data_IF_189070709931
#
_entry.id   IF_189070709931
#
_cell.length_a   1.000
_cell.length_b   1.000
_cell.length_c   1.000
_cell.angle_alpha   90.00
_cell.angle_beta   90.00
_cell.angle_gamma   90.00
#
_symmetry.space_group_name_H-M   'P 1'
#
loop_
_entity.id
_entity.type
_entity.pdbx_description
1 polymer ?
#
# COMPACT_ATOMS: atom_id res chain seq x y z
N UNK A 1 -0.45 19.83 -0.10
CA UNK A 1 0.44 18.85 -0.31
C UNK A 1 1.47 19.16 -1.42
N UNK A 2 1.29 19.38 -2.70
CA UNK A 2 1.63 19.50 -3.75
C UNK A 2 3.08 20.12 -3.65
N UNK A 3 3.30 21.78 -2.67
CA UNK A 3 4.16 22.32 -2.14
C UNK A 3 5.08 21.47 -1.38
N UNK A 4 4.72 20.78 -0.98
CA UNK A 4 5.59 19.99 0.31
C UNK A 4 6.15 18.27 0.04
N UNK A 5 5.53 17.83 -1.12
CA UNK A 5 5.99 16.99 -1.22
C UNK A 5 6.77 16.60 -3.05
N UNK A 6 5.87 17.66 -4.04
CA UNK A 6 6.26 17.61 -5.38
C UNK A 6 7.74 18.54 -5.65
N UNK A 7 7.28 19.93 -5.15
CA UNK A 7 8.22 21.04 -6.01
C UNK A 7 9.65 20.59 -5.14
N UNK A 8 9.72 20.34 -3.68
CA UNK A 8 10.98 20.10 -3.15
C UNK A 8 11.91 18.92 -3.92
N UNK A 9 13.29 19.32 -4.29
CA UNK A 9 14.00 18.28 -4.43
C UNK A 9 14.78 17.34 -4.00
N UNK A 10 14.63 17.07 -2.53
CA UNK A 10 14.75 15.66 -1.02
C UNK A 10 13.58 15.07 -1.13
N UNK A 11 13.04 15.52 -2.22
CA UNK A 11 11.15 14.21 -2.17
C UNK A 11 11.17 13.70 -3.94
N UNK A 12 12.26 12.72 -3.74
CA UNK A 12 12.65 12.74 -5.22
C UNK A 12 11.49 10.98 -6.40
N UNK A 13 10.93 10.46 -5.51
CA UNK A 13 10.04 9.68 -5.58
C UNK A 13 10.72 8.63 -6.58
N UNK A 14 11.01 7.50 -6.06
CA UNK A 14 11.60 6.49 -6.67
C UNK A 14 10.94 6.03 -8.07
N UNK A 15 10.14 5.39 -7.77
CA UNK A 15 9.05 4.88 -8.60
C UNK A 15 8.75 5.62 -9.89
N UNK A 16 8.76 7.19 -9.76
CA UNK A 16 8.64 8.40 -10.54
C UNK A 16 9.78 8.03 -11.87
N UNK A 17 10.82 8.27 -11.11
CA UNK A 17 12.11 8.33 -11.51
C UNK A 17 12.49 6.94 -12.63
N UNK A 18 11.69 5.89 -12.66
CA UNK A 18 11.92 4.92 -13.27
C UNK A 18 10.62 4.98 -15.03
N UNK A 19 9.95 5.21 -14.11
CA UNK A 19 9.09 5.71 -15.58
C UNK A 19 9.27 7.05 -16.36
N UNK A 20 10.16 7.68 -15.80
CA UNK A 20 10.52 8.72 -16.46
C UNK A 20 12.12 8.23 -17.03
N UNK A 21 12.72 7.63 -16.81
CA UNK A 21 13.83 6.66 -17.51
C UNK A 21 13.17 5.52 -18.82
N UNK A 22 12.10 5.45 -18.57
CA UNK A 22 11.39 4.76 -19.84
C UNK A 22 11.05 5.11 -20.75
N UNK A 23 10.52 6.63 -20.42
CA UNK A 23 9.73 7.55 -21.56
C UNK A 23 11.24 8.02 -22.06
N UNK A 24 11.83 8.52 -21.59
CA UNK A 24 13.56 9.25 -22.43
C UNK A 24 14.11 7.98 -22.82
N UNK A 25 13.62 6.68 -22.80
CA UNK A 25 14.50 5.36 -23.81
C UNK A 25 13.46 5.89 -24.76
N UNK A 26 12.65 5.46 -24.84
CA UNK A 26 11.89 5.72 -26.29
C UNK A 26 11.47 6.56 -27.07
N UNK A 27 11.49 8.16 -26.45
CA UNK A 27 11.39 9.28 -27.05
C UNK A 27 12.86 9.85 -27.31
N UNK A 28 13.93 9.71 -26.53
CA UNK A 28 15.35 10.71 -27.09
C UNK A 28 15.79 9.66 -28.25
N UNK A 29 15.88 10.90 -29.45
CA UNK A 29 16.50 10.72 -30.67
C UNK A 29 18.18 9.99 -30.09
N UNK A 30 18.71 9.49 -30.28
CA UNK A 30 20.16 9.09 -30.15
C UNK A 30 20.95 9.93 -30.89
N UNK A 31 21.70 10.37 -30.55
CA UNK A 31 22.33 11.52 -31.38
C UNK A 31 23.46 10.87 -32.48
N UNK A 32 23.86 9.74 -32.35
CA UNK A 32 24.90 8.86 -33.25
C UNK A 32 23.93 7.82 -34.29
N UNK A 33 22.29 8.12 -34.56
CA UNK A 33 21.55 7.04 -35.50
C UNK A 33 21.94 5.67 -34.73
N UNK A 34 22.33 4.83 -34.06
CA UNK A 34 22.47 3.72 -33.36
C UNK A 34 21.37 3.74 -32.19
N UNK A 35 20.31 3.67 -32.35
CA UNK A 35 19.37 3.01 -31.45
C UNK A 35 19.76 1.74 -30.39
N UNK A 36 20.93 1.95 -29.54
CA UNK A 36 21.11 1.06 -28.74
C UNK A 36 20.16 1.03 -27.88
N UNK A 37 19.73 2.04 -27.17
CA UNK A 37 18.79 2.12 -25.92
C UNK A 37 17.47 1.49 -26.33
N UNK A 38 17.20 1.17 -27.30
CA UNK A 38 15.70 0.89 -28.00
C UNK A 38 15.55 -0.59 -28.29
N UNK A 39 16.65 -1.11 -29.01
CA UNK A 39 16.92 -2.44 -29.25
C UNK A 39 17.08 -3.05 -27.99
N UNK A 40 17.91 -2.87 -27.18
CA UNK A 40 18.16 -3.44 -25.81
C UNK A 40 16.64 -3.55 -25.15
N UNK A 41 16.12 -2.53 -24.73
CA UNK A 41 14.61 -2.49 -24.56
C UNK A 41 13.67 -3.50 -24.73
N UNK A 42 13.95 -3.52 -26.46
CA UNK A 42 13.02 -4.61 -27.56
C UNK A 42 13.73 -5.97 -26.75
N UNK A 43 15.10 -6.01 -26.86
CA UNK A 43 15.36 -7.54 -26.37
C UNK A 43 15.12 -7.93 -25.20
N UNK A 44 14.97 -6.69 -23.95
CA UNK A 44 14.60 -7.30 -22.53
C UNK A 44 13.24 -7.70 -22.47
N UNK A 45 12.61 -6.93 -23.36
CA UNK A 45 10.56 -6.98 -23.19
C UNK A 45 10.21 -8.42 -23.99
N UNK A 46 11.32 -9.00 -25.14
CA UNK A 46 10.91 -9.81 -25.64
C UNK A 46 10.95 -11.35 -24.92
N UNK A 47 12.47 -11.03 -23.81
CA UNK A 47 13.01 -12.18 -23.02
C UNK A 47 12.30 -12.29 -22.44
N UNK A 48 11.71 -11.03 -21.49
CA UNK A 48 10.89 -11.06 -20.08
C UNK A 48 9.42 -12.06 -20.93
N UNK A 49 8.92 -10.96 -21.67
CA UNK A 49 7.25 -11.81 -22.27
C UNK A 49 7.68 -13.50 -22.31
N UNK A 50 8.50 -14.13 -23.00
CA UNK A 50 8.49 -15.50 -23.07
C UNK A 50 9.55 -15.96 -21.83
N UNK A 51 9.90 -15.55 -20.93
CA UNK A 51 10.17 -16.01 -19.74
C UNK A 51 9.08 -15.78 -18.84
N UNK A 52 8.25 -15.23 -18.99
CA UNK A 52 6.59 -15.11 -18.11
C UNK A 52 5.72 -16.76 -18.29
N UNK A 53 6.09 -16.55 -19.42
CA UNK A 53 5.03 -17.86 -19.99
C UNK A 53 5.85 -19.40 -19.09
N UNK A 54 7.26 -19.31 -18.51
CA UNK A 54 7.69 -20.41 -18.32
C UNK A 54 7.41 -20.55 -17.01
N UNK A 55 7.71 -19.98 -16.04
CA UNK A 55 6.86 -20.01 -14.74
C UNK A 55 5.60 -20.17 -14.48
N UNK A 56 4.98 -18.96 -15.66
CA UNK A 56 3.74 -18.98 -15.47
C UNK A 56 2.25 -19.81 -16.01
N UNK A 57 2.71 -20.76 -17.20
CA UNK A 57 2.10 -22.13 -17.23
C UNK A 57 2.82 -23.04 -17.71
N UNK A 58 3.96 -23.41 -17.83
CA UNK A 58 4.70 -24.27 -18.24
C UNK A 58 5.59 -25.33 -17.31
N UNK A 59 6.06 -24.88 -16.37
CA UNK A 59 6.25 -25.09 -15.15
C UNK A 59 6.36 -23.85 -13.80
N UNK A 60 5.08 -24.04 -13.22
CA UNK A 60 4.43 -23.51 -11.89
C UNK A 60 5.38 -23.82 -10.67
N UNK A 61 6.02 -24.59 -10.55
CA UNK A 61 6.84 -24.94 -9.30
C UNK A 61 7.92 -24.43 -9.65
N UNK A 62 8.66 -23.61 -11.18
CA UNK A 62 9.52 -22.93 -10.87
C UNK A 62 8.92 -21.26 -10.42
N UNK A 63 7.51 -21.11 -10.19
CA UNK A 63 7.56 -19.96 -9.02
C UNK A 63 7.66 -19.83 -7.42
N UNK A 64 8.08 -21.19 -6.86
CA UNK A 64 8.50 -21.46 -5.71
C UNK A 64 8.86 -22.92 -5.49
N UNK A 65 10.12 -22.54 -5.41
CA UNK A 65 10.96 -24.00 -4.83
C UNK A 65 11.18 -23.64 -3.17
N UNK A 66 10.75 -24.67 -2.65
CA UNK A 66 11.01 -24.95 -1.21
C UNK A 66 11.97 -25.87 -1.07
N UNK A 67 13.37 -25.95 -0.86
CA UNK A 67 14.71 -26.55 -0.64
C UNK A 67 14.03 -27.39 0.47
N UNK A 68 13.96 -26.83 1.71
CA UNK A 68 14.04 -27.72 2.63
C UNK A 68 12.46 -28.81 2.44
N UNK A 69 11.32 -28.39 1.94
CA UNK A 69 10.09 -29.01 1.38
C UNK A 69 10.73 -30.11 0.40
N UNK A 70 11.25 -30.55 -0.39
CA UNK A 70 12.20 -31.00 -1.21
C UNK A 70 13.24 -32.39 -0.85
N UNK A 71 13.97 -31.68 0.28
CA UNK A 71 14.76 -32.80 0.95
C UNK A 71 13.88 -33.42 2.10
N UNK A 72 13.05 -33.17 2.69
CA UNK A 72 12.02 -33.41 3.97
C UNK A 72 10.68 -33.34 3.73
N UNK A 73 10.09 -34.24 2.46
CA UNK A 73 9.07 -34.26 1.88
C UNK A 73 7.41 -35.01 3.22
N UNK A 74 8.02 -35.41 3.99
CA UNK A 74 7.04 -35.70 5.07
C UNK A 74 7.10 -35.40 6.44
N UNK A 75 8.20 -33.76 6.70
CA UNK A 75 7.89 -33.61 7.92
C UNK A 75 7.00 -32.12 7.86
N UNK A 76 5.94 -32.12 9.17
CA UNK A 76 5.45 -30.60 8.62
C UNK A 76 6.06 -30.04 9.58
N UNK A 77 7.51 -29.78 10.33
CA UNK A 77 8.14 -28.84 10.37
C UNK A 77 8.52 -28.22 9.58
N UNK A 78 9.44 -29.02 8.53
CA UNK A 78 9.92 -28.80 7.75
C UNK A 78 9.44 -27.63 6.44
N UNK A 79 8.00 -28.19 6.35
CA UNK A 79 7.06 -27.77 6.03
C UNK A 79 6.34 -26.15 6.11
N UNK A 80 6.22 -25.90 7.71
CA UNK A 80 5.75 -25.00 8.50
C UNK A 80 7.34 -23.93 8.03
N UNK A 81 8.68 -24.41 8.25
CA UNK A 81 9.69 -23.56 7.98
C UNK A 81 9.84 -23.00 6.97
N UNK A 82 10.06 -24.26 5.72
CA UNK A 82 10.56 -23.66 4.79
C UNK A 82 9.32 -23.12 3.41
N UNK A 83 8.04 -24.08 3.70
CA UNK A 83 7.33 -24.04 2.46
C UNK A 83 7.07 -21.64 2.39
N UNK A 84 7.23 -21.45 1.12
CA UNK A 84 7.45 -20.34 0.83
C UNK A 84 5.35 -19.49 0.67
N UNK A 85 4.34 -20.36 0.61
CA UNK A 85 3.22 -20.49 0.21
C UNK A 85 2.40 -20.54 1.68
N UNK A 86 2.87 -21.64 2.28
CA UNK A 86 2.39 -21.65 3.51
C UNK A 86 3.26 -22.06 5.16
N UNK A 87 4.53 -21.23 5.46
CA UNK A 87 5.31 -21.24 5.96
C UNK A 87 6.01 -20.52 6.10
N UNK A 88 7.15 -20.41 6.65
CA UNK A 88 7.75 -19.14 6.86
C UNK A 88 8.72 -18.80 5.50
N UNK A 89 8.67 -19.64 5.21
CA UNK A 89 9.90 -19.31 3.69
C UNK A 89 11.18 -19.63 3.59
N UNK A 90 11.83 -20.09 4.77
CA UNK A 90 13.23 -20.55 4.83
C UNK A 90 13.38 -21.20 3.78
N UNK A 91 14.85 -21.27 2.86
CA UNK A 91 14.94 -21.48 1.09
C UNK A 91 14.03 -21.82 0.68
N UNK A 92 13.28 -20.78 0.67
CA UNK A 92 12.57 -20.53 -1.02
C UNK A 92 12.96 -20.18 -1.59
N UNK A 93 13.10 -20.35 -3.10
CA UNK A 93 13.47 -19.56 -4.18
C UNK A 93 12.69 -19.28 -5.57
N UNK A 94 12.36 -18.49 -5.78
CA UNK A 94 11.37 -18.34 -6.74
C UNK A 94 12.28 -17.46 -8.13
N UNK A 95 11.78 -17.92 -9.15
CA UNK A 95 12.97 -18.12 -10.63
C UNK A 95 11.79 -16.92 -11.54
N UNK A 96 9.90 -16.27 -10.71
CA UNK A 96 9.20 -15.85 -10.91
C UNK A 96 9.61 -14.35 -10.81
N UNK A 97 9.72 -13.70 -11.02
CA UNK A 97 9.94 -11.88 -10.51
C UNK A 97 8.64 -11.34 -10.33
N UNK A 98 7.06 -11.91 -10.68
CA UNK A 98 5.88 -11.70 -10.38
C UNK A 98 5.37 -12.21 -9.37
N UNK A 99 6.52 -13.21 -8.80
CA UNK A 99 6.14 -13.49 -7.42
C UNK A 99 7.08 -12.76 -6.26
N UNK A 100 8.32 -12.25 -6.96
CA UNK A 100 9.13 -11.29 -6.06
C UNK A 100 8.57 -9.54 -5.68
N UNK A 101 7.77 -9.41 -7.15
CA UNK A 101 7.43 -7.86 -6.80
C UNK A 101 5.65 -7.97 -6.69
N UNK A 102 4.90 -9.16 -6.48
CA UNK A 102 3.53 -9.46 -6.12
C UNK A 102 3.28 -8.76 -4.82
N UNK A 103 3.99 -8.42 -3.56
CA UNK A 103 3.89 -7.74 -2.00
C UNK A 103 4.08 -7.13 -1.97
N UNK A 104 5.61 -6.69 -2.42
CA UNK A 104 6.26 -4.76 -1.74
C UNK A 104 6.80 -4.27 -3.23
N UNK A 105 6.14 -4.88 -4.69
CA UNK A 105 6.81 -3.83 -5.77
C UNK A 105 7.87 -4.69 -5.30
N UNK A 106 8.39 -3.98 -6.98
CA UNK A 106 9.73 -3.84 -7.33
C UNK A 106 10.56 -3.31 -6.29
N UNK A 107 11.77 -3.81 -5.74
CA UNK A 107 12.77 -3.73 -5.02
C UNK A 107 13.90 -2.81 -5.98
N UNK A 108 14.32 -3.12 -7.06
CA UNK A 108 14.85 -2.11 -7.94
C UNK A 108 14.77 -0.77 -7.69
N UNK A 109 13.59 -0.22 -7.58
CA UNK A 109 12.89 1.02 -7.74
C UNK A 109 13.28 1.64 -6.03
N UNK A 110 13.66 0.86 -5.22
CA UNK A 110 13.46 1.24 -3.65
C UNK A 110 14.85 1.74 -3.13
N UNK A 111 15.41 2.42 -2.51
CA UNK A 111 16.79 2.91 -2.09
C UNK A 111 16.74 1.43 -1.14
N UNK A 112 18.75 1.68 -0.94
CA UNK A 112 19.13 0.13 -0.33
C UNK A 112 18.61 0.78 1.23
N UNK A 113 18.87 1.98 1.66
CA UNK A 113 19.11 1.80 3.75
C UNK A 113 17.13 1.26 3.60
N UNK A 114 16.03 1.97 2.90
CA UNK A 114 14.76 0.84 3.11
C UNK A 114 14.49 -0.21 2.43
N UNK A 115 15.45 -0.97 1.97
CA UNK A 115 15.37 -2.22 1.63
C UNK A 115 16.06 -3.01 3.13
N UNK A 116 16.81 -2.63 3.43
CA UNK A 116 17.65 -3.33 4.26
C UNK A 116 16.69 -3.01 5.66
N UNK A 117 16.04 -2.09 6.49
CA UNK A 117 15.32 -1.46 7.33
C UNK A 117 14.09 -2.64 6.99
N UNK A 118 13.41 -2.88 5.85
CA UNK A 118 12.49 -4.10 5.77
C UNK A 118 13.11 -5.18 5.52
N UNK A 119 14.06 -5.84 5.42
CA UNK A 119 14.67 -7.16 5.51
C UNK A 119 15.16 -7.31 6.96
N UNK A 120 15.07 -6.34 7.67
CA UNK A 120 15.64 -6.36 9.13
C UNK A 120 14.14 -6.73 9.85
N UNK A 121 13.30 -5.94 9.57
CA UNK A 121 11.83 -6.01 9.98
C UNK A 121 11.90 -7.50 9.55
N UNK A 122 11.44 -7.64 8.37
CA UNK A 122 10.95 -9.40 7.86
C UNK A 122 12.10 -10.14 8.87
N UNK A 123 13.08 -10.62 9.11
CA UNK A 123 13.67 -11.28 9.87
C UNK A 123 13.39 -11.35 11.12
N UNK A 124 13.36 -10.11 11.78
CA UNK A 124 12.91 -9.93 12.95
C UNK A 124 11.45 -10.38 13.45
N UNK A 125 10.41 -9.86 12.72
CA UNK A 125 8.90 -10.63 12.44
C UNK A 125 8.82 -12.07 12.19
N UNK A 126 9.56 -12.37 11.03
CA UNK A 126 8.86 -14.09 10.69
C UNK A 126 10.31 -14.88 10.93
N UNK A 127 11.07 -14.66 11.57
CA UNK A 127 11.84 -15.66 12.10
C UNK A 127 12.13 -15.70 13.32
N UNK A 128 11.78 -14.65 14.24
CA UNK A 128 12.19 -14.49 15.91
C UNK A 128 10.62 -14.28 16.32
N UNK A 129 9.68 -13.15 16.35
CA UNK A 129 8.20 -13.34 16.53
C UNK A 129 7.69 -14.44 16.84
N UNK A 130 7.21 -14.83 15.04
CA UNK A 130 6.04 -15.44 14.66
C UNK A 130 6.67 -16.92 15.12
N UNK A 131 7.68 -17.69 15.72
CA UNK A 131 8.19 -18.51 15.81
C UNK A 131 8.29 -18.87 17.23
N UNK A 132 8.34 -17.74 18.23
CA UNK A 132 8.36 -17.55 19.79
C UNK A 132 6.79 -17.64 19.85
N UNK A 133 6.06 -17.13 19.13
CA UNK A 133 4.27 -16.83 19.40
C UNK A 133 4.08 -17.96 19.11
N UNK A 134 4.25 -19.03 17.90
CA UNK A 134 3.50 -20.15 17.77
C UNK A 134 4.18 -21.50 18.47
N UNK A 135 5.07 -22.10 18.61
CA UNK A 135 5.75 -22.80 19.10
C UNK A 135 6.06 -22.66 20.42
N UNK A 136 6.72 -21.77 21.27
CA UNK A 136 7.19 -21.24 22.29
C UNK A 136 5.96 -20.96 23.04
N UNK A 137 4.91 -19.96 23.37
CA UNK A 137 4.53 -20.12 24.34
C UNK A 137 2.68 -19.93 23.68
N UNK A 138 2.80 -20.87 22.06
CA UNK A 138 1.19 -20.87 21.94
C UNK A 138 -0.30 -19.88 22.37
N UNK A 139 0.62 -18.82 21.82
CA UNK A 139 -0.36 -17.53 22.55
C UNK A 139 -1.57 -17.71 21.22
N UNK A 140 -2.83 -17.55 22.55
CA UNK A 140 -4.55 -17.95 21.57
C UNK A 140 -4.62 -19.24 20.73
N UNK A 141 -4.15 -20.55 21.80
CA UNK A 141 -4.07 -21.66 21.14
C UNK A 141 -3.20 -21.81 20.06
N UNK A 142 -2.50 -21.01 19.36
CA UNK A 142 -2.02 -20.83 18.45
C UNK A 142 -1.94 -22.42 16.95
N UNK A 143 -1.58 -22.99 17.85
CA UNK A 143 -1.25 -24.34 17.14
C UNK A 143 -2.46 -25.08 16.36
N UNK A 144 -3.55 -24.78 17.34
CA UNK A 144 -4.53 -25.67 16.51
C UNK A 144 -5.10 -25.02 15.25
N UNK A 145 -4.60 -23.83 14.28
CA UNK A 145 -4.45 -23.17 13.20
C UNK A 145 -3.29 -23.21 12.62
N UNK A 146 -3.29 -23.48 11.24
CA UNK A 146 -2.11 -23.44 10.93
C UNK A 146 -1.23 -21.73 10.42
N UNK A 147 -0.09 -22.19 10.73
CA UNK A 147 0.53 -20.63 10.84
C UNK A 147 0.84 -19.36 9.67
N UNK A 148 0.33 -19.92 9.09
CA UNK A 148 0.54 -18.85 7.58
C UNK A 148 -0.75 -19.29 7.10
N UNK A 149 -1.83 -18.62 7.49
CA UNK A 149 -3.12 -18.91 6.33
C UNK A 149 -4.50 -17.42 6.47
N UNK A 150 -4.81 -17.32 5.25
CA UNK A 150 -6.07 -15.99 4.95
C UNK A 150 -6.96 -16.50 5.46
N UNK A 151 -7.80 -17.77 5.56
CA UNK A 151 -8.96 -18.09 6.56
C UNK A 151 -9.15 -17.72 7.79
N UNK A 152 -10.17 -18.19 8.31
CA UNK A 152 -10.63 -17.89 9.69
C UNK A 152 -11.57 -18.72 10.00
N UNK A 153 -10.95 -19.59 10.99
CA UNK A 153 -11.39 -20.84 12.00
C UNK A 153 -12.02 -20.58 12.94
N UNK A 154 -12.69 -21.45 13.37
CA UNK A 154 -13.97 -21.94 14.72
C UNK A 154 -12.46 -22.28 16.06
N UNK A 155 -13.02 -22.32 17.27
CA UNK A 155 -11.77 -23.08 18.54
C UNK A 155 -11.01 -24.40 18.27
N UNK A 156 -12.18 -24.72 16.91
CA UNK A 156 -11.40 -26.55 17.08
C UNK A 156 -10.49 -26.57 15.77
N UNK A 157 -10.43 -25.32 15.24
CA UNK A 157 -9.10 -25.30 14.03
C UNK A 157 -9.88 -25.48 12.65
N UNK A 158 -11.41 -25.49 12.72
CA UNK A 158 -11.89 -25.53 10.88
C UNK A 158 -11.99 -24.85 10.68
N UNK A 159 -12.61 -24.61 9.12
CA UNK A 159 -12.71 -23.65 8.53
C UNK A 159 -14.02 -22.47 8.92
N UNK A 160 -14.29 -21.25 8.86
CA UNK A 160 -15.21 -20.30 10.44
C UNK A 160 -15.93 -20.56 8.73
N UNK A 161 -17.66 -20.78 8.63
CA UNK A 161 -18.17 -20.11 7.93
C UNK A 161 -19.20 -19.17 8.45
N UNK A 162 -18.68 -17.83 7.18
CA UNK A 162 -18.73 -16.49 7.27
C UNK A 162 -20.41 -16.17 7.19
N UNK A 163 -21.22 -16.80 5.99
CA UNK A 163 -22.65 -17.03 5.33
C UNK A 163 -23.50 -17.60 7.17
N UNK A 164 -23.12 -17.97 7.48
CA UNK A 164 -23.98 -18.33 8.97
C UNK A 164 -24.10 -17.17 10.29
N UNK A 165 -23.03 -16.32 9.95
CA UNK A 165 -23.12 -15.07 10.77
C UNK A 165 -23.78 -14.00 10.61
N UNK A 166 -23.95 -13.83 9.02
CA UNK A 166 -24.63 -12.91 8.69
C UNK A 166 -25.81 -12.82 8.18
N UNK A 167 -26.41 -11.67 8.82
CA UNK A 167 -27.88 -11.96 8.27
C UNK A 167 -28.32 -11.44 6.93
N UNK A 168 -29.42 -11.42 6.13
CA UNK A 168 -30.15 -10.67 4.95
C UNK A 168 -30.29 -9.31 4.60
N UNK A 169 -29.74 -8.63 6.11
CA UNK A 169 -29.32 -7.27 5.40
C UNK A 169 -27.58 -7.00 6.01
N UNK A 170 -26.94 -8.25 5.57
CA UNK A 170 -25.30 -8.20 5.58
C UNK A 170 -24.80 -7.54 6.81
N UNK A 171 -25.71 -7.27 8.31
CA UNK A 171 -25.00 -7.07 9.32
C UNK A 171 -24.78 -8.25 10.60
N UNK A 172 -23.81 -8.30 11.42
CA UNK A 172 -24.02 -9.05 12.09
C UNK A 172 -24.96 -9.96 13.32
N UNK A 173 -25.32 -11.46 12.74
CA UNK A 173 -26.09 -11.81 13.66
C UNK A 173 -25.50 -12.50 15.10
N UNK A 174 -25.69 -11.72 16.00
CA UNK A 174 -25.32 -11.81 17.46
C UNK A 174 -25.62 -13.06 18.20
N UNK A 175 -26.92 -13.88 17.70
CA UNK A 175 -27.13 -14.97 18.35
C UNK A 175 -26.91 -16.11 17.54
N UNK A 176 -26.49 -16.30 16.56
CA UNK A 176 -25.63 -17.40 15.37
C UNK A 176 -24.42 -17.16 15.56
N UNK A 177 -23.55 -16.01 15.87
CA UNK A 177 -22.40 -15.89 16.51
C UNK A 177 -21.88 -16.65 17.77
N UNK A 178 -22.64 -16.53 18.74
CA UNK A 178 -23.03 -16.38 20.23
C UNK A 178 -22.84 -18.06 19.78
N UNK A 179 -23.77 -18.64 19.15
CA UNK A 179 -23.54 -20.31 18.55
C UNK A 179 -22.53 -20.35 18.09
N UNK A 180 -22.17 -20.00 17.10
CA UNK A 180 -20.64 -20.72 16.49
C UNK A 180 -19.28 -20.30 17.35
N UNK A 181 -19.34 -19.18 18.07
CA UNK A 181 -18.19 -18.83 18.74
C UNK A 181 -17.66 -17.87 17.81
N UNK A 182 -16.03 -17.82 19.02
CA UNK A 182 -15.15 -16.45 18.75
C UNK A 182 -14.62 -16.76 17.10
N UNK A 183 -14.14 -16.22 16.37
CA UNK A 183 -13.44 -16.34 15.29
C UNK A 183 -12.09 -16.25 15.58
N UNK A 184 -11.25 -17.22 15.15
CA UNK A 184 -10.02 -16.95 15.21
C UNK A 184 -8.93 -17.54 14.20
N UNK A 185 -7.44 -16.71 14.29
CA UNK A 185 -7.17 -16.33 12.65
C UNK A 185 -5.11 -16.48 12.96
N UNK A 186 -4.61 -16.91 12.17
CA UNK A 186 -3.70 -17.24 11.88
C UNK A 186 -2.81 -16.57 12.58
N UNK A 187 -1.67 -16.88 13.51
CA UNK A 187 -0.34 -16.70 14.26
C UNK A 187 -0.06 -15.20 13.33
N UNK A 188 0.39 -15.56 12.03
CA UNK A 188 0.80 -14.95 11.04
C UNK A 188 0.20 -13.72 11.03
N UNK A 189 -1.41 -13.63 10.57
CA UNK A 189 -2.21 -12.70 10.64
C UNK A 189 -2.25 -11.52 11.92
N UNK A 190 -2.59 -12.41 12.59
CA UNK A 190 -2.29 -11.73 14.17
C UNK A 190 -1.44 -10.43 15.20
N UNK A 191 -0.12 -11.01 14.91
CA UNK A 191 0.86 -10.66 15.11
C UNK A 191 1.22 -9.12 13.48
N UNK A 192 1.01 -9.22 12.52
CA UNK A 192 1.00 -8.21 11.61
C UNK A 192 -0.58 -7.30 12.10
N UNK A 193 -1.54 -7.62 12.17
CA UNK A 193 -2.36 -6.47 12.73
C UNK A 193 -2.27 -5.82 13.70
N UNK A 194 -1.47 -6.34 14.98
CA UNK A 194 -1.00 -5.48 15.86
C UNK A 194 0.53 -4.61 15.63
N UNK A 195 1.37 -5.10 14.77
CA UNK A 195 2.68 -4.55 13.92
C UNK A 195 1.79 -3.19 13.11
N UNK A 196 1.08 -3.51 12.48
CA UNK A 196 0.48 -2.74 11.74
C UNK A 196 -0.18 -1.15 12.16
N UNK A 197 -0.73 -1.30 13.60
CA UNK A 197 -1.00 -0.10 14.43
C UNK A 197 0.39 0.14 15.16
N UNK A 198 1.48 -0.37 15.59
CA UNK A 198 3.16 0.12 15.77
C UNK A 198 3.56 1.00 14.35
N UNK A 199 3.29 0.62 13.22
CA UNK A 199 3.70 0.98 12.15
C UNK A 199 3.02 2.47 11.59
N UNK A 200 1.76 2.57 11.66
CA UNK A 200 1.15 3.93 11.97
C UNK A 200 1.55 4.69 12.78
N UNK A 201 1.76 4.57 13.85
CA UNK A 201 2.80 5.65 14.88
C UNK A 201 3.80 5.76 14.69
N UNK A 202 4.59 4.64 14.04
CA UNK A 202 6.23 4.86 13.65
C UNK A 202 6.30 6.04 12.61
N UNK A 203 5.37 6.18 11.60
CA UNK A 203 5.13 6.81 10.68
C UNK A 203 4.91 8.20 11.05
N UNK A 204 4.54 8.24 12.36
CA UNK A 204 3.59 9.21 12.47
C UNK A 204 5.11 9.90 13.30
N UNK A 205 5.70 9.28 14.38
CA UNK A 205 7.23 9.60 15.33
C UNK A 205 7.77 10.27 14.16
N UNK A 206 8.28 9.25 12.55
CA UNK A 206 9.16 9.45 12.20
C UNK A 206 9.20 10.75 11.05
N UNK A 207 8.24 11.14 10.57
CA UNK A 207 7.77 12.32 9.75
C UNK A 207 8.09 13.45 11.05
N UNK A 208 7.59 13.19 12.07
CA UNK A 208 7.70 14.39 13.06
C UNK A 208 8.81 14.59 13.47
N UNK A 209 9.89 13.50 14.04
CA UNK A 209 11.27 13.61 14.21
C UNK A 209 12.11 14.04 13.16
N UNK A 210 11.75 13.75 12.19
CA UNK A 210 13.35 13.81 11.39
C UNK A 210 12.84 14.78 10.55
N UNK A 211 11.06 15.14 9.66
CA UNK A 211 10.74 15.50 8.53
C UNK A 211 10.11 17.28 9.35
N UNK A 212 9.88 17.21 10.83
CA UNK A 212 9.51 18.02 10.64
C UNK A 212 9.59 19.42 11.09
N UNK A 213 10.94 19.83 11.38
CA UNK A 213 11.23 21.15 11.38
C UNK A 213 11.45 21.58 10.49
N UNK A 214 11.88 20.73 9.09
CA UNK A 214 11.54 21.35 7.97
C UNK A 214 9.95 21.43 7.06
N UNK A 215 8.93 20.89 7.70
CA UNK A 215 7.86 21.18 7.32
C UNK A 215 7.15 22.35 8.23
N UNK A 216 7.59 22.61 9.57
CA UNK A 216 7.42 23.77 9.84
C UNK A 216 7.97 24.88 9.34
N UNK A 217 9.57 24.67 8.83
CA UNK A 217 10.03 25.98 8.34
C UNK A 217 9.41 26.41 6.76
N UNK A 218 9.22 25.43 6.28
CA UNK A 218 8.24 25.37 5.10
C UNK A 218 6.99 25.98 5.25
N UNK A 219 5.95 25.69 5.90
CA UNK A 219 5.19 25.95 6.48
C UNK A 219 4.79 27.31 6.71
N UNK A 220 6.53 28.04 7.46
CA UNK A 220 6.41 29.53 7.45
C UNK A 220 6.90 30.29 6.72
N UNK A 221 7.55 30.03 5.85
CA UNK A 221 8.15 29.69 4.72
C UNK A 221 7.62 30.41 3.57
N UNK A 222 6.19 29.00 3.71
CA UNK A 222 5.75 29.63 2.39
C UNK A 222 4.79 30.80 2.47
N UNK A 223 4.67 31.59 3.76
CA UNK A 223 4.36 32.76 3.61
C UNK A 223 5.56 34.07 3.50
N UNK A 224 6.57 33.70 3.39
CA UNK A 224 7.89 35.14 3.36
C UNK A 224 9.01 34.60 2.28
N UNK A 225 9.11 33.46 2.19
CA UNK A 225 10.20 33.76 0.68
C UNK A 225 11.10 32.02 0.19
N UNK A 226 10.54 32.04 -1.01
CA UNK A 226 11.16 30.92 -2.05
C UNK A 226 12.86 30.99 -1.64
N UNK A 227 13.33 30.14 -0.88
CA UNK A 227 14.62 29.85 -0.81
C UNK A 227 14.98 28.39 -0.79
N UNK A 228 14.94 28.10 -2.00
CA UNK A 228 15.83 26.79 -2.57
C UNK A 228 15.19 26.11 -3.58
N UNK A 229 14.35 27.04 -4.75
CA UNK A 229 14.00 25.73 -5.67
C UNK A 229 14.51 25.27 -6.58
N UNK A 230 14.57 23.36 -6.54
CA UNK A 230 15.11 23.09 -7.81
C UNK A 230 15.36 23.11 -8.80
N UNK A 231 15.88 23.18 -9.47
CA UNK A 231 16.19 23.51 -10.91
C UNK A 231 15.06 22.87 -11.62
N UNK A 232 14.46 21.57 -11.05
CA UNK A 232 13.15 21.73 -11.77
C UNK A 232 12.07 22.55 -11.42
N UNK A 233 12.18 23.01 -10.27
CA UNK A 233 11.00 24.18 -9.71
C UNK A 233 11.10 25.39 -10.65
N UNK A 234 12.04 25.43 -10.74
CA UNK A 234 12.75 26.98 -11.57
C UNK A 234 12.55 26.91 -13.04
N UNK A 235 12.62 26.08 -13.46
CA UNK A 235 12.05 25.59 -14.93
C UNK A 235 11.06 25.54 -14.91
N UNK A 236 10.14 25.03 -14.17
CA UNK A 236 8.31 24.83 -14.23
C UNK A 236 7.57 26.10 -13.80
N UNK A 237 8.38 27.12 -13.25
CA UNK A 237 8.24 28.62 -13.51
C UNK A 237 7.59 29.46 -14.61
N UNK A 238 8.12 29.10 -15.33
CA UNK A 238 7.53 28.98 -17.09
C UNK A 238 5.95 28.80 -17.18
N UNK A 239 5.90 27.90 -16.55
CA UNK A 239 4.47 27.46 -16.79
C UNK A 239 2.85 27.94 -15.69
N UNK A 240 2.32 28.40 -15.73
CA UNK A 240 0.98 29.17 -15.15
C UNK A 240 0.62 27.45 -14.09
N UNK A 241 0.90 28.07 -12.55
CA UNK A 241 0.40 27.36 -11.60
C UNK A 241 -1.12 26.79 -11.73
N UNK A 242 -1.54 26.27 -10.73
CA UNK A 242 -2.95 25.39 -11.14
C UNK A 242 -3.74 26.39 -10.13
N UNK A 243 -4.81 26.81 -10.03
CA UNK A 243 -5.51 27.69 -8.97
C UNK A 243 -5.89 26.85 -7.79
N UNK A 244 -5.39 27.35 -6.98
CA UNK A 244 -5.98 25.97 -5.03
C UNK A 244 -7.68 25.96 -5.53
N UNK A 245 -8.13 26.96 -5.79
CA UNK A 245 -9.68 26.82 -6.12
C UNK A 245 -10.29 25.21 -6.83
N UNK A 246 -9.15 24.83 -7.68
CA UNK A 246 -9.19 23.67 -8.72
C UNK A 246 -9.48 22.30 -7.77
N UNK A 247 -8.36 22.00 -6.59
CA UNK A 247 -8.21 21.69 -5.41
C UNK A 247 -9.37 21.58 -4.33
N UNK A 248 -9.48 22.43 -4.20
CA UNK A 248 -10.98 22.82 -3.15
C UNK A 248 -12.32 22.42 -3.72
N UNK A 249 -12.54 22.63 -4.98
CA UNK A 249 -13.67 22.28 -5.58
C UNK A 249 -14.24 20.98 -5.70
N UNK A 250 -12.96 20.17 -6.31
CA UNK A 250 -12.82 19.03 -6.49
C UNK A 250 -13.53 17.88 -4.99
N UNK A 251 -12.18 18.49 -3.66
CA UNK A 251 -12.57 18.09 -2.58
C UNK A 251 -13.83 18.11 -1.76
N UNK A 252 -14.64 19.35 -2.50
CA UNK A 252 -16.23 19.80 -1.65
C UNK A 252 -17.06 19.12 -3.05
N UNK A 253 -17.04 18.83 -4.08
CA UNK A 253 -17.50 18.46 -4.99
C UNK A 253 -17.78 16.42 -4.65
N UNK A 254 -16.62 15.45 -4.22
CA UNK A 254 -16.47 14.37 -3.75
C UNK A 254 -17.07 14.18 -2.37
N UNK A 255 -16.90 15.02 -1.43
CA UNK A 255 -17.37 14.75 -0.09
C UNK A 255 -18.65 15.41 0.05
N UNK A 256 -19.20 16.26 -0.87
CA UNK A 256 -20.81 16.31 -1.02
C UNK A 256 -21.23 14.77 -1.25
N UNK A 257 -20.67 14.33 -2.95
CA UNK A 257 -21.41 13.08 -3.37
C UNK A 257 -21.30 12.30 -2.03
N UNK A 258 -20.45 12.10 -2.01
CA UNK A 258 -20.20 10.87 -0.71
C UNK A 258 -21.29 11.02 0.48
N UNK A 259 -21.19 12.47 0.75
CA UNK A 259 -22.45 12.55 2.07
C UNK A 259 -23.64 12.36 1.91
N UNK A 260 -24.13 12.79 0.29
CA UNK A 260 -25.59 12.23 -0.45
C UNK A 260 -25.34 10.44 -0.24
N UNK A 261 -24.42 10.19 -0.65
CA UNK A 261 -24.80 8.56 -0.52
C UNK A 261 -24.60 8.16 1.01
N UNK A 262 -24.18 8.61 2.13
CA UNK A 262 -24.10 8.16 3.24
C UNK A 262 -25.75 8.47 3.54
N UNK A 263 -26.40 10.00 2.86
CA UNK A 263 -27.51 10.27 3.45
C UNK A 263 -29.02 9.73 2.65
N UNK A 264 -28.85 9.41 1.58
CA UNK A 264 -30.06 8.75 0.92
C UNK A 264 -29.90 6.95 0.53
N UNK A 265 -28.79 6.60 0.69
CA UNK A 265 -28.72 5.31 0.67
C UNK A 265 -28.07 4.94 2.37
N UNK A 266 -28.76 5.03 3.42
CA UNK A 266 -28.52 4.66 4.79
C UNK A 266 -28.53 3.27 4.91
N UNK A 267 -29.43 2.76 4.08
CA UNK A 267 -29.52 1.13 4.01
C UNK A 267 -29.19 0.17 3.90
N UNK A 268 -28.47 0.70 3.02
CA UNK A 268 -27.33 0.10 1.85
C UNK A 268 -25.81 0.63 2.18
N UNK A 269 -25.44 1.68 2.66
CA UNK A 269 -23.95 2.14 2.91
C UNK A 269 -23.92 1.46 4.84
N UNK A 270 -24.67 1.93 5.63
CA UNK A 270 -24.93 1.46 6.76
C UNK A 270 -24.09 2.54 7.56
N UNK A 271 -23.43 3.26 6.96
CA UNK A 271 -22.35 4.26 7.65
C UNK A 271 -23.15 5.69 7.47
N UNK A 272 -23.26 5.80 9.40
CA UNK A 272 -23.64 7.28 9.68
C UNK A 272 -23.01 8.65 9.29
N UNK A 273 -23.18 9.91 8.38
CA UNK A 273 -22.81 11.07 8.27
C UNK A 273 -21.11 11.28 8.24
N UNK A 274 -21.53 11.25 9.96
CA UNK A 274 -20.32 11.98 10.57
C UNK A 274 -19.37 10.47 10.87
N UNK A 275 -19.34 9.18 10.46
CA UNK A 275 -18.34 8.31 10.18
C UNK A 275 -17.35 9.12 8.90
N UNK A 276 -18.32 9.48 7.87
CA UNK A 276 -17.51 10.07 6.63
C UNK A 276 -16.82 11.04 6.94
N UNK A 277 -16.89 12.18 8.40
CA UNK A 277 -16.41 13.16 8.20
C UNK A 277 -15.12 12.37 8.75
N UNK A 278 -14.90 11.78 10.15
CA UNK A 278 -14.46 10.94 10.49
C UNK A 278 -12.97 10.43 9.53
N UNK A 279 -13.71 9.80 8.57
CA UNK A 279 -12.79 9.06 7.58
C UNK A 279 -12.25 10.20 6.82
N UNK A 280 -12.38 11.17 6.52
CA UNK A 280 -11.65 12.14 5.68
C UNK A 280 -10.89 13.15 6.52
N UNK A 281 -11.48 13.25 7.86
CA UNK A 281 -10.17 13.63 9.12
C UNK A 281 -9.01 12.86 9.08
N UNK A 282 -9.39 11.34 8.93
CA UNK A 282 -8.13 10.40 9.39
C UNK A 282 -7.01 10.95 7.84
N UNK A 283 -8.00 10.88 6.69
CA UNK A 283 -6.88 10.38 5.48
C UNK A 283 -6.38 11.76 5.65
N UNK A 284 -7.45 12.96 5.84
CA UNK A 284 -5.84 14.02 5.65
C UNK A 284 -4.85 14.26 6.42
N UNK A 285 -5.29 13.95 7.79
CA UNK A 285 -4.15 14.01 8.85
C UNK A 285 -2.69 13.15 8.04
N UNK A 286 -3.20 12.05 7.91
CA UNK A 286 -1.91 10.94 7.30
C UNK A 286 -1.48 11.32 6.08
N UNK A 287 -2.41 11.41 5.19
CA UNK A 287 -2.41 11.66 3.96
C UNK A 287 -0.51 12.72 3.46
N UNK A 288 -0.45 13.37 4.18
CA UNK A 288 0.97 14.40 4.37
C UNK A 288 2.06 13.67 4.48
N UNK A 289 2.08 12.96 6.00
CA UNK A 289 3.57 11.89 6.58
C UNK A 289 3.38 10.59 5.45
N UNK A 290 2.36 9.59 5.00
CA UNK A 290 2.67 8.91 4.54
C UNK A 290 3.23 9.16 2.88
N UNK A 291 2.85 10.45 2.13
CA UNK A 291 3.41 10.78 0.68
C UNK A 291 4.73 11.13 1.28
N UNK A 292 5.16 11.37 2.39
CA UNK A 292 6.91 12.04 2.41
C UNK A 292 7.13 10.71 2.56
N UNK A 293 7.23 9.58 3.17
CA UNK A 293 7.59 8.35 3.35
C UNK A 293 7.48 7.49 1.78
N UNK A 294 6.87 7.74 1.40
CA UNK A 294 6.51 7.27 -0.01
C UNK A 294 7.47 7.62 -1.10
N UNK A 295 7.43 9.41 -1.12
CA UNK A 295 7.96 10.10 -1.77
C UNK A 295 9.86 10.02 -1.89
N UNK A 296 10.10 9.59 -0.88
CA UNK A 296 11.31 9.17 -0.16
C UNK A 296 11.95 7.42 -0.41
N UNK A 297 11.74 6.55 0.24
CA UNK A 297 11.53 5.26 0.22
C UNK A 297 10.94 4.34 -0.71
N UNK A 298 9.61 4.93 -1.31
CA UNK A 298 9.00 4.28 -2.46
C UNK A 298 8.41 3.06 -1.77
N UNK A 299 8.14 3.00 -0.26
CA UNK A 299 7.08 1.94 0.49
C UNK A 299 5.87 3.51 1.05
N UNK A 300 4.90 2.74 0.98
CA UNK A 300 3.37 3.47 1.40
C UNK A 300 2.66 2.62 2.24
N UNK A 301 2.92 3.06 3.76
CA UNK A 301 2.04 2.55 4.87
C UNK A 301 0.89 2.54 4.29
N UNK A 302 -0.06 1.18 4.76
CA UNK A 302 -1.08 1.42 5.06
C UNK A 302 -2.24 1.48 5.80
N UNK A 303 -3.54 2.05 5.38
CA UNK A 303 -3.97 2.67 6.62
C UNK A 303 -5.41 1.76 6.48
N UNK A 304 -5.41 0.59 5.61
CA UNK A 304 -6.57 -0.22 6.04
C UNK A 304 -6.97 -0.16 7.37
N UNK A 305 -5.89 -1.30 8.01
CA UNK A 305 -6.00 -2.17 9.25
C UNK A 305 -6.66 -0.79 10.48
N UNK A 306 -6.03 0.18 10.33
CA UNK A 306 -5.95 1.32 11.59
C UNK A 306 -7.45 1.72 11.43
N UNK A 307 -7.86 2.14 10.25
CA UNK A 307 -9.66 2.55 9.91
C UNK A 307 -10.22 1.09 9.72
N UNK A 308 -10.72 0.02 9.34
CA UNK A 308 -11.02 -0.61 9.69
C UNK A 308 -11.36 -1.07 11.37
N UNK A 309 -10.41 -1.07 11.80
CA UNK A 309 -10.43 -1.50 13.33
C UNK A 309 -11.13 -0.02 14.33
N UNK A 310 -10.86 1.28 13.96
CA UNK A 310 -11.69 2.17 14.51
C UNK A 310 -12.92 2.18 14.26
N UNK A 311 -13.61 1.81 13.30
CA UNK A 311 -14.96 2.32 12.98
C UNK A 311 -15.27 0.70 13.52
N UNK A 312 -15.16 -0.35 13.47
CA UNK A 312 -15.04 -1.56 13.94
C UNK A 312 -15.55 -1.44 15.39
N UNK A 313 -14.78 -0.11 15.96
CA UNK A 313 -15.17 -0.65 17.55
C UNK A 313 -16.48 0.39 18.07
N UNK A 314 -16.21 1.58 16.96
CA UNK A 314 -17.69 2.58 17.08
C UNK A 314 -19.13 2.53 17.08
N UNK A 315 -19.11 1.08 15.25
CA UNK A 315 -19.92 0.63 15.02
C UNK A 315 -19.70 -1.02 14.76
N UNK A 316 -20.14 -1.25 16.02
CA UNK A 316 -19.95 -3.06 15.87
C UNK A 316 -20.83 -3.45 14.86
N UNK A 317 -20.43 -4.79 14.36
CA UNK A 317 -21.50 -5.35 13.22
C UNK A 317 -22.31 -4.92 12.35
N UNK A 318 -21.56 -4.23 11.43
CA UNK A 318 -21.87 -3.37 10.37
C UNK A 318 -20.53 -3.47 9.72
N UNK A 319 -20.56 -5.05 8.59
CA UNK A 319 -19.38 -4.91 7.95
C UNK A 319 -19.36 -3.93 6.76
N UNK A 320 -20.51 -3.35 6.07
CA UNK A 320 -20.54 -2.84 5.07
C UNK A 320 -19.85 -1.16 5.42
N UNK A 321 -20.48 -0.84 6.34
CA UNK A 321 -20.27 0.54 6.68
C UNK A 321 -18.32 0.34 7.54
N UNK A 322 -18.20 -0.77 7.55
CA UNK A 322 -16.49 -0.88 7.59
C UNK A 322 -15.88 -0.81 6.28
N UNK A 323 -16.39 -1.20 5.48
CA UNK A 323 -15.67 -1.16 3.56
C UNK A 323 -15.80 0.58 3.53
N UNK A 324 -17.25 1.06 3.75
CA UNK A 324 -17.42 2.42 3.10
C UNK A 324 -16.13 3.05 4.01
N UNK A 325 -15.97 3.24 5.18
CA UNK A 325 -15.45 3.74 6.25
C UNK A 325 -13.95 3.91 5.68
N UNK A 326 -13.32 2.11 5.43
CA UNK A 326 -12.08 1.96 5.12
C UNK A 326 -11.23 2.75 3.38
N UNK A 327 -12.93 2.42 2.68
CA UNK A 327 -12.41 3.10 1.37
C UNK A 327 -12.80 5.13 1.86
N UNK A 328 -13.60 5.36 2.17
CA UNK A 328 -12.90 6.67 2.91
C UNK A 328 -11.44 7.29 2.82
N UNK A 329 -11.47 6.19 3.82
CA UNK A 329 -10.33 7.07 4.79
C UNK A 329 -8.87 6.47 4.26
N UNK A 330 -8.78 5.54 3.40
CA UNK A 330 -7.14 4.19 3.11
C UNK A 330 -7.19 4.96 1.82
N UNK A 331 -8.51 4.48 1.33
CA UNK A 331 -8.50 4.41 -0.50
C UNK A 331 -8.24 6.07 -0.96
N UNK A 332 -8.83 6.48 -0.52
CA UNK A 332 -8.87 8.30 -0.74
C UNK A 332 -7.58 8.82 -0.62
N UNK A 333 -6.89 8.25 0.45
CA UNK A 333 -5.68 8.45 0.77
C UNK A 333 -5.19 8.25 -0.20
N UNK A 334 -5.15 6.73 -0.55
CA UNK A 334 -4.38 6.10 -1.61
C UNK A 334 -3.79 6.85 -2.56
N UNK A 335 -5.35 7.21 -3.31
CA UNK A 335 -5.54 8.00 -4.78
C UNK A 335 -4.77 9.57 -4.44
N UNK A 336 -5.01 9.96 -3.43
CA UNK A 336 -4.10 11.40 -3.17
C UNK A 336 -2.96 11.30 -3.32
N UNK A 337 -2.33 9.90 -2.75
CA UNK A 337 -0.42 9.91 -3.10
C UNK A 337 -0.15 9.62 -4.48
N UNK A 338 -0.87 8.83 -5.31
CA UNK A 338 -1.08 8.24 -6.37
C UNK A 338 -1.02 9.89 -7.26
N UNK A 339 -1.70 10.57 -7.06
CA UNK A 339 -2.01 11.95 -7.52
C UNK A 339 -0.74 12.59 -7.42
N UNK A 340 -0.06 12.89 -6.05
CA UNK A 340 0.68 13.11 -5.92
C UNK A 340 1.95 13.04 -7.01
N UNK A 341 1.87 11.60 -6.88
CA UNK A 341 2.98 10.72 -8.12
C UNK A 341 3.32 11.23 -9.44
N UNK A 342 2.06 11.54 -9.62
CA UNK A 342 2.12 12.01 -11.55
C UNK A 342 2.50 13.25 -11.64
N UNK A 343 2.08 14.14 -10.47
CA UNK A 343 2.63 15.43 -10.52
C UNK A 343 4.02 15.63 -10.26
N UNK A 344 4.74 14.65 -9.32
CA UNK A 344 6.05 14.57 -9.63
C UNK A 344 6.84 13.97 -11.08
N UNK A 345 5.83 12.89 -11.64
CA UNK A 345 6.48 12.64 -13.14
C UNK A 345 6.22 13.39 -13.73
N UNK A 346 5.16 14.53 -13.87
CA UNK A 346 5.18 15.67 -14.98
C UNK A 346 5.97 16.88 -14.63
N UNK A 347 6.39 16.73 -13.52
CA UNK A 347 7.38 17.89 -12.99
C UNK A 347 9.01 17.54 -13.33
N UNK A 348 9.23 16.38 -13.71
CA UNK A 348 10.06 15.76 -14.42
C UNK A 348 10.10 15.97 -15.94
N UNK A 349 9.10 15.79 -16.68
CA UNK A 349 8.77 15.85 -17.94
C UNK A 349 8.84 17.21 -18.48
N UNK A 350 8.75 17.81 -17.51
CA UNK A 350 8.02 19.56 -17.70
C UNK A 350 6.56 19.68 -18.48
N UNK A 351 6.01 19.07 -18.37
CA UNK A 351 4.43 18.72 -18.51
C UNK A 351 3.84 20.15 -17.82
N UNK A 352 3.33 20.97 -18.59
CA UNK A 352 2.18 22.03 -17.78
C UNK A 352 0.97 21.62 -16.70
N UNK A 353 1.57 21.97 -15.31
CA UNK A 353 0.36 21.31 -14.39
C UNK A 353 -0.67 21.54 -14.47
N UNK A 354 -1.64 22.83 -15.01
CA UNK A 354 -3.05 22.55 -15.70
C UNK A 354 -3.13 21.11 -16.41
N UNK A 355 -2.41 21.27 -17.67
CA UNK A 355 -2.89 20.05 -18.47
C UNK A 355 -2.63 18.62 -17.62
N UNK A 356 -1.54 18.52 -16.99
CA UNK A 356 -1.72 17.67 -16.07
C UNK A 356 -2.78 17.28 -15.00
N UNK A 357 -3.51 18.37 -13.91
CA UNK A 357 -4.32 17.85 -13.80
C UNK A 357 -5.39 17.69 -14.75
N UNK A 358 -5.91 18.34 -15.63
CA UNK A 358 -6.99 17.68 -16.15
C UNK A 358 -6.71 16.45 -16.47
N UNK A 359 -5.98 16.34 -17.14
CA UNK A 359 -5.62 15.01 -17.80
C UNK A 359 -5.84 13.64 -16.54
N UNK A 360 -5.14 13.92 -15.42
CA UNK A 360 -5.60 13.09 -14.49
C UNK A 360 -7.02 12.76 -14.01
N UNK A 361 -7.96 14.13 -13.80
CA UNK A 361 -9.34 14.09 -13.31
C UNK A 361 -10.08 13.59 -14.30
N UNK A 362 -9.58 13.53 -15.42
CA UNK A 362 -10.14 12.96 -16.67
C UNK A 362 -10.33 11.01 -16.49
N UNK A 363 -9.10 10.89 -16.42
CA UNK A 363 -8.14 9.56 -15.44
C UNK A 363 -9.00 8.90 -14.68
N UNK A 364 -8.96 9.62 -13.88
CA UNK A 364 -9.78 8.95 -12.35
C UNK A 364 -11.31 9.39 -12.90
N UNK A 365 -12.26 9.76 -13.74
CA UNK A 365 -13.36 9.64 -13.67
C UNK A 365 -14.17 8.34 -14.48
N UNK A 366 -12.91 8.15 -15.35
CA UNK A 366 -12.96 6.93 -16.39
C UNK A 366 -12.70 5.67 -15.42
#
# INVERSE_FOLDING_TARGET
MRKYVVDPAEMWWPGCMVIVSLFRALHEKDADGKSSRGKFFLVVLACSFIWYIVPGFLFPTLSNISLLCLFYPKSVIAHQIGSGMKGLGILSFTFDWSVVASYLGSPLVCPLFAIVNVIVGYVFVVYIMIPISYWGFDIYNAKTFPILSSHLFNAQGQKYDIHRIVNNKFELDQVAYGKQGRINISTFFALTYGLNFAAVVATLTQVGLFNGKEIISRFRASNKSRKSDDIHTKLMKKYPDIPGWWFHGMLVVSLVLSLILCIVWVDQVQLPWWGLILAAAIALIFTLPISIITATTNMTPGLNVMTEYIIGLIIPGRPIANVCFKTFGYISMAQAVSFLADFKLGHYMKIPPRSMFIVQVLYYIN
#
